data_IF_234399443350
#
_entry.id   IF_234399443350
#
_cell.length_a   1.000
_cell.length_b   1.000
_cell.length_c   1.000
_cell.angle_alpha   90.00
_cell.angle_beta   90.00
_cell.angle_gamma   90.00
#
_symmetry.space_group_name_H-M   'P 1'
#
loop_
_entity.id
_entity.type
_entity.pdbx_description
1 polymer ?
#
# COMPACT_ATOMS: atom_id res chain seq x y z
N UNK A 1 -23.53 0.16 -19.01
CA UNK A 1 -22.35 0.16 -19.58
C UNK A 1 -21.99 1.63 -18.12
N UNK A 2 -20.75 1.18 -17.67
CA UNK A 2 -19.98 2.26 -16.45
C UNK A 2 -18.86 2.29 -16.83
N UNK A 3 -18.61 3.86 -16.79
CA UNK A 3 -17.39 4.64 -17.16
C UNK A 3 -16.46 5.25 -15.85
N UNK A 4 -17.28 4.95 -14.79
CA UNK A 4 -16.26 5.91 -14.20
C UNK A 4 -15.05 5.71 -13.39
N UNK A 5 -14.18 4.68 -13.95
CA UNK A 5 -13.34 4.25 -13.78
C UNK A 5 -12.31 4.89 -15.07
N UNK A 6 -12.88 5.64 -16.03
CA UNK A 6 -12.12 6.16 -17.05
C UNK A 6 -11.53 7.33 -16.58
N UNK A 7 -10.16 7.31 -16.93
CA UNK A 7 -8.79 8.67 -16.71
C UNK A 7 -8.53 8.95 -17.48
N UNK A 8 -9.53 10.55 -18.02
CA UNK A 8 -8.56 10.90 -19.67
C UNK A 8 -6.96 11.27 -19.77
N UNK A 9 -7.21 11.68 -18.55
CA UNK A 9 -5.32 12.06 -18.28
C UNK A 9 -4.58 10.84 -18.97
N UNK A 10 -4.98 9.83 -18.35
CA UNK A 10 -4.14 8.26 -18.36
C UNK A 10 -4.62 8.16 -20.17
N UNK A 11 -5.71 8.12 -20.60
CA UNK A 11 -6.07 7.48 -21.53
C UNK A 11 -5.24 8.10 -22.89
N UNK A 12 -5.03 9.56 -22.35
CA UNK A 12 -4.46 10.71 -23.60
C UNK A 12 -3.06 10.13 -23.57
N UNK A 13 -2.28 9.73 -22.40
CA UNK A 13 -0.66 9.57 -22.01
C UNK A 13 -0.13 8.12 -23.24
N UNK A 14 -1.74 7.49 -23.25
CA UNK A 14 -1.51 5.66 -23.49
C UNK A 14 -1.98 5.84 -25.28
N UNK A 15 -2.62 6.71 -25.32
CA UNK A 15 -2.79 7.50 -27.01
C UNK A 15 -3.13 8.35 -27.00
N UNK A 16 -1.25 8.86 -27.43
CA UNK A 16 -1.00 10.29 -27.93
C UNK A 16 -1.35 10.95 -29.07
N UNK A 17 -1.80 9.83 -30.39
CA UNK A 17 -2.19 9.56 -31.34
C UNK A 17 -3.94 10.06 -31.84
N UNK A 18 -4.56 10.48 -30.49
CA UNK A 18 -5.68 11.43 -30.35
C UNK A 18 -5.96 12.32 -30.21
N UNK A 19 -4.39 13.37 -29.99
CA UNK A 19 -4.11 14.54 -30.40
C UNK A 19 -4.76 15.43 -31.02
N UNK A 20 -4.46 14.84 -32.32
CA UNK A 20 -4.33 15.49 -33.43
C UNK A 20 -6.10 15.90 -33.74
N UNK A 21 -6.61 14.92 -33.64
CA UNK A 21 -7.69 14.84 -33.95
C UNK A 21 -8.86 15.37 -32.81
N UNK A 22 -8.43 15.34 -31.46
CA UNK A 22 -9.42 16.63 -30.82
C UNK A 22 -8.97 17.77 -31.09
N UNK A 23 -7.48 18.22 -31.12
CA UNK A 23 -7.15 19.75 -31.77
C UNK A 23 -7.82 19.95 -32.62
N UNK A 24 -8.38 19.31 -33.59
CA UNK A 24 -9.03 19.79 -34.84
C UNK A 24 -10.57 19.58 -34.99
N UNK A 25 -10.88 19.40 -33.50
CA UNK A 25 -12.39 19.35 -33.10
C UNK A 25 -12.95 18.08 -34.46
N UNK A 26 -12.51 17.11 -34.35
CA UNK A 26 -12.83 15.76 -34.90
C UNK A 26 -13.99 14.49 -33.76
N UNK A 27 -13.14 15.07 -32.31
CA UNK A 27 -13.56 14.15 -31.36
C UNK A 27 -13.04 15.07 -30.32
N UNK A 28 -14.47 15.56 -29.33
CA UNK A 28 -14.05 16.22 -28.41
C UNK A 28 -13.11 15.89 -26.88
N UNK A 29 -12.96 14.51 -26.93
CA UNK A 29 -12.28 14.29 -25.51
C UNK A 29 -12.00 12.73 -26.39
N UNK A 30 -11.30 12.00 -25.01
CA UNK A 30 -10.50 10.38 -25.15
C UNK A 30 -11.55 9.82 -24.61
N UNK A 31 -12.66 10.34 -23.81
CA UNK A 31 -13.66 9.75 -23.11
C UNK A 31 -14.56 9.26 -24.60
N UNK A 32 -15.11 10.01 -25.08
CA UNK A 32 -15.62 10.19 -26.64
C UNK A 32 -15.00 9.67 -27.59
N UNK A 33 -13.83 9.17 -27.89
CA UNK A 33 -13.20 8.36 -28.56
C UNK A 33 -13.80 6.77 -28.17
N UNK A 34 -12.94 6.72 -26.53
CA UNK A 34 -13.43 5.41 -26.17
C UNK A 34 -14.45 4.63 -25.99
N UNK A 35 -15.56 5.71 -25.65
CA UNK A 35 -16.85 5.13 -26.04
C UNK A 35 -17.54 4.85 -27.28
N UNK A 36 -16.90 5.64 -28.36
CA UNK A 36 -17.53 5.31 -29.74
C UNK A 36 -17.16 4.23 -30.57
N UNK A 37 -15.43 4.07 -29.99
CA UNK A 37 -14.71 3.36 -30.83
C UNK A 37 -13.70 2.84 -30.03
N UNK A 38 -12.68 3.31 -28.83
CA UNK A 38 -11.97 2.40 -28.12
C UNK A 38 -12.39 0.84 -27.98
N UNK A 39 -13.61 1.31 -27.38
CA UNK A 39 -14.18 -0.38 -26.25
C UNK A 39 -14.72 -0.80 -27.39
N UNK A 40 -14.78 -0.68 -28.53
CA UNK A 40 -15.33 -1.91 -29.79
C UNK A 40 -14.16 -2.31 -30.26
N UNK A 41 -13.03 -1.35 -30.40
CA UNK A 41 -11.66 -1.26 -31.03
C UNK A 41 -10.71 -2.20 -29.83
N UNK A 42 -11.12 -2.75 -28.69
CA UNK A 42 -10.44 -3.45 -27.48
C UNK A 42 -9.55 -2.70 -27.02
N UNK A 43 -9.36 -1.57 -26.95
CA UNK A 43 -8.49 -0.59 -26.08
C UNK A 43 -8.15 -0.48 -24.39
N UNK A 44 -7.33 -1.37 -23.85
CA UNK A 44 -8.05 -1.32 -22.43
C UNK A 44 -7.39 -0.34 -21.73
N UNK A 45 -6.37 0.13 -22.01
CA UNK A 45 -5.69 1.37 -21.10
C UNK A 45 -6.03 2.67 -21.02
N UNK A 46 -7.25 2.22 -20.37
CA UNK A 46 -8.30 3.31 -20.33
C UNK A 46 -7.99 4.20 -18.55
N UNK A 47 -7.58 3.34 -17.37
CA UNK A 47 -7.04 3.94 -16.12
C UNK A 47 -5.97 2.99 -15.48
N UNK A 48 -5.63 3.43 -14.92
CA UNK A 48 -4.43 2.72 -13.53
C UNK A 48 -5.16 1.76 -13.02
N UNK A 49 -5.93 1.93 -12.27
CA UNK A 49 -7.21 1.02 -11.72
C UNK A 49 -7.87 0.17 -13.05
N UNK A 50 -7.49 -0.50 -13.86
CA UNK A 50 -7.71 -1.09 -14.79
C UNK A 50 -6.24 -2.28 -15.29
N UNK A 51 -6.61 -3.27 -15.11
CA UNK A 51 -5.62 -4.41 -15.88
C UNK A 51 -5.97 -5.40 -16.51
N UNK A 52 -6.16 -5.63 -18.11
CA UNK A 52 -6.35 -6.44 -18.85
C UNK A 52 -6.00 -8.04 -18.20
N UNK A 53 -4.84 -7.81 -17.96
CA UNK A 53 -3.81 -9.34 -17.76
C UNK A 53 -4.79 -9.89 -16.57
N UNK A 54 -4.73 -8.95 -15.40
CA UNK A 54 -4.82 -9.20 -13.96
C UNK A 54 -6.58 -9.71 -14.14
N UNK A 55 -7.13 -8.90 -14.39
CA UNK A 55 -9.26 -8.69 -14.85
C UNK A 55 -9.47 -10.64 -14.99
N UNK A 56 -8.42 -10.61 -16.25
CA UNK A 56 -8.64 -12.22 -16.90
C UNK A 56 -8.62 -13.47 -16.13
N UNK A 57 -6.93 -12.91 -15.86
CA UNK A 57 -6.46 -14.18 -14.80
C UNK A 57 -7.51 -14.42 -13.50
N UNK A 58 -8.21 -13.31 -12.92
CA UNK A 58 -8.67 -13.34 -11.65
C UNK A 58 -10.19 -13.68 -12.27
N UNK A 59 -11.09 -13.88 -13.27
CA UNK A 59 -12.00 -14.05 -13.87
C UNK A 59 -11.89 -14.79 -15.09
N UNK A 60 -11.30 -15.96 -14.47
CA UNK A 60 -11.45 -17.12 -15.84
C UNK A 60 -12.81 -17.42 -17.10
N UNK A 61 -13.58 -17.37 -15.63
CA UNK A 61 -15.01 -17.14 -16.57
C UNK A 61 -15.26 -16.45 -17.74
N UNK A 62 -14.62 -14.99 -17.60
CA UNK A 62 -14.63 -14.19 -18.28
C UNK A 62 -13.77 -14.44 -19.58
N UNK A 63 -12.60 -14.93 -19.45
CA UNK A 63 -11.71 -15.42 -20.02
C UNK A 63 -11.49 -15.91 -21.73
N UNK A 64 -12.67 -16.81 -21.59
CA UNK A 64 -13.20 -17.59 -22.72
C UNK A 64 -14.46 -17.10 -23.86
N UNK A 65 -14.77 -15.40 -22.75
CA UNK A 65 -15.67 -15.18 -23.77
C UNK A 65 -15.21 -13.42 -24.31
N UNK A 66 -14.05 -13.81 -24.36
CA UNK A 66 -13.27 -12.17 -24.81
C UNK A 66 -12.57 -12.91 -26.48
N UNK A 67 -13.05 -11.88 -27.54
CA UNK A 67 -12.50 -11.85 -28.85
C UNK A 67 -11.12 -12.14 -29.10
N UNK A 68 -11.01 -12.98 -29.27
CA UNK A 68 -9.69 -12.98 -29.89
C UNK A 68 -9.29 -13.38 -31.56
N UNK A 69 -7.92 -13.21 -31.71
CA UNK A 69 -7.63 -12.95 -33.05
C UNK A 69 -8.26 -13.83 -33.98
N UNK A 70 -8.28 -15.16 -33.53
CA UNK A 70 -8.65 -16.97 -34.05
C UNK A 70 -10.77 -16.19 -33.82
N UNK A 71 -11.40 -16.03 -32.90
CA UNK A 71 -12.62 -16.01 -32.98
C UNK A 71 -12.87 -14.28 -32.72
N UNK A 72 -13.27 -13.79 -33.49
CA UNK A 72 -13.85 -12.22 -33.56
C UNK A 72 -15.56 -12.33 -33.02
N UNK A 73 -16.15 -13.26 -33.08
CA UNK A 73 -17.46 -13.34 -32.71
C UNK A 73 -17.85 -13.42 -31.26
N UNK A 74 -16.95 -13.65 -30.30
CA UNK A 74 -17.03 -13.69 -29.04
C UNK A 74 -17.50 -12.50 -28.38
N UNK A 75 -18.02 -12.06 -27.62
CA UNK A 75 -19.07 -11.48 -27.37
C UNK A 75 -18.62 -9.70 -26.91
N UNK A 76 -17.57 -10.09 -26.02
CA UNK A 76 -16.87 -9.28 -25.08
C UNK A 76 -15.14 -8.42 -26.25
N UNK A 77 -15.20 -7.77 -26.43
CA UNK A 77 -13.98 -7.33 -27.21
C UNK A 77 -12.98 -6.65 -26.31
N UNK A 78 -12.57 -7.42 -24.96
CA UNK A 78 -11.69 -7.45 -24.22
C UNK A 78 -12.52 -7.38 -23.13
N UNK A 79 -11.72 -8.02 -21.77
CA UNK A 79 -12.32 -8.41 -20.26
C UNK A 79 -12.97 -6.81 -20.02
N UNK A 80 -12.50 -5.59 -20.31
CA UNK A 80 -12.30 -4.00 -20.21
C UNK A 80 -14.14 -3.98 -20.40
N UNK A 81 -13.97 -4.39 -21.77
CA UNK A 81 -15.44 -4.30 -22.05
C UNK A 81 -16.39 -5.19 -21.00
N UNK A 82 -16.31 -6.56 -20.81
CA UNK A 82 -16.99 -7.14 -20.03
C UNK A 82 -17.26 -6.22 -18.58
N UNK A 83 -16.01 -5.80 -18.36
CA UNK A 83 -15.80 -4.95 -16.99
C UNK A 83 -17.28 -4.03 -17.02
N UNK A 84 -16.72 -3.31 -17.59
CA UNK A 84 -17.90 -1.98 -17.83
C UNK A 84 -19.28 -2.45 -18.24
N UNK A 85 -19.42 -3.16 -18.92
CA UNK A 85 -20.93 -3.49 -19.24
C UNK A 85 -21.70 -4.59 -18.05
N UNK A 86 -21.39 -4.83 -17.28
CA UNK A 86 -21.07 -5.99 -16.27
C UNK A 86 -20.21 -5.65 -14.73
N UNK A 87 -19.20 -6.18 -15.11
CA UNK A 87 -18.20 -6.69 -13.87
C UNK A 87 -18.56 -5.69 -13.10
N UNK A 88 -18.21 -3.81 -13.20
CA UNK A 88 -18.33 -3.20 -12.26
C UNK A 88 -19.44 -2.77 -11.69
N UNK A 89 -20.58 -2.91 -11.71
CA UNK A 89 -22.22 -3.64 -11.32
C UNK A 89 -22.08 -4.57 -10.59
N UNK A 90 -21.63 -5.85 -10.97
CA UNK A 90 -21.41 -7.19 -10.27
C UNK A 90 -20.61 -7.07 -9.36
N UNK A 91 -19.93 -5.86 -9.28
CA UNK A 91 -19.31 -5.48 -7.74
C UNK A 91 -17.82 -6.59 -8.29
N UNK A 92 -17.40 -7.15 -9.20
CA UNK A 92 -15.82 -6.93 -9.01
C UNK A 92 -14.69 -6.41 -8.96
N UNK A 93 -14.05 -6.47 -7.75
CA UNK A 93 -12.65 -6.10 -7.37
C UNK A 93 -11.27 -6.30 -7.47
N UNK A 94 -11.27 -7.72 -8.67
CA UNK A 94 -10.27 -8.10 -8.81
C UNK A 94 -9.70 -7.67 -10.50
N UNK A 95 -9.25 -6.14 -10.51
CA UNK A 95 -9.56 -5.84 -11.70
C UNK A 95 -8.04 -4.91 -11.73
N UNK A 96 -7.51 -4.64 -11.21
CA UNK A 96 -5.92 -3.90 -10.79
C UNK A 96 -5.17 -4.49 -9.98
N UNK A 97 -3.34 -4.77 -10.24
CA UNK A 97 -3.29 -5.00 -8.84
C UNK A 97 -2.63 -3.59 -7.69
N UNK A 98 -3.39 -2.21 -8.65
CA UNK A 98 -3.11 -0.93 -7.71
C UNK A 98 -4.60 -0.89 -6.73
N UNK A 99 -5.30 -1.78 -6.72
CA UNK A 99 -6.45 -2.18 -5.74
C UNK A 99 -6.51 -3.53 -4.78
N UNK A 100 -7.09 -3.51 -3.92
CA UNK A 100 -6.87 -5.00 -3.23
C UNK A 100 -8.88 -4.71 -1.93
N UNK A 101 -9.32 -5.07 -2.21
CA UNK A 101 -10.56 -4.89 -1.59
C UNK A 101 -10.78 -5.39 -0.25
N UNK A 102 -10.23 -6.20 0.52
CA UNK A 102 -9.82 -6.42 1.61
C UNK A 102 -9.16 -5.89 2.40
N UNK A 103 -8.17 -5.48 1.93
CA UNK A 103 -6.87 -3.98 2.34
C UNK A 103 -8.06 -2.98 2.83
N UNK A 104 -8.64 -2.04 1.58
CA UNK A 104 -9.43 -1.19 1.40
C UNK A 104 -10.41 -0.98 2.58
N UNK A 105 -11.25 -1.93 2.50
CA UNK A 105 -12.36 -2.13 4.05
C UNK A 105 -12.24 -2.16 5.01
N UNK A 106 -10.87 -3.06 4.85
CA UNK A 106 -10.33 -3.43 6.79
C UNK A 106 -9.59 -1.75 7.47
N UNK A 107 -8.87 -0.85 6.28
CA UNK A 107 -8.81 0.18 6.25
C UNK A 107 -9.61 1.29 6.69
N UNK A 108 -10.99 0.84 5.75
CA UNK A 108 -12.18 2.22 5.71
C UNK A 108 -13.30 1.44 6.50
N UNK A 109 -13.45 1.24 7.55
CA UNK A 109 -14.56 0.09 7.60
C UNK A 109 -16.23 1.21 7.88
N UNK A 110 -16.08 1.91 7.50
CA UNK A 110 -17.13 2.96 7.84
C UNK A 110 -17.58 2.89 6.46
N UNK A 111 -16.75 2.10 5.39
CA UNK A 111 -17.29 1.94 4.16
C UNK A 111 -18.18 0.62 4.03
N UNK A 112 -17.62 -0.44 5.03
CA UNK A 112 -17.81 -1.70 5.01
C UNK A 112 -19.77 -1.65 5.21
N UNK A 113 -20.62 -0.48 5.74
CA UNK A 113 -21.88 -0.73 6.42
C UNK A 113 -22.29 -0.42 4.49
N UNK A 114 -21.71 0.36 3.91
CA UNK A 114 -22.53 1.22 2.60
C UNK A 114 -22.39 -0.15 1.50
N UNK A 115 -21.61 -0.51 1.65
CA UNK A 115 -21.25 -2.01 0.80
C UNK A 115 -22.50 -3.27 1.14
N UNK A 116 -22.47 -3.03 2.40
CA UNK A 116 -23.81 -4.11 3.23
C UNK A 116 -24.71 -3.83 2.94
N UNK A 117 -25.23 -2.56 2.68
CA UNK A 117 -26.84 -2.57 2.28
C UNK A 117 -26.80 -1.77 0.88
N UNK A 118 -26.31 -2.30 0.07
CA UNK A 118 -25.95 -2.11 -1.69
C UNK A 118 -25.90 -0.39 -2.17
N UNK A 119 -25.60 0.03 -1.25
CA UNK A 119 -25.30 1.92 -1.60
C UNK A 119 -24.30 1.65 -2.43
N UNK A 120 -22.90 1.06 -2.21
CA UNK A 120 -21.78 0.23 -3.23
C UNK A 120 -22.24 -0.93 -2.97
N UNK A 121 -21.44 -1.25 -4.60
CA UNK A 121 -21.30 -2.69 -4.93
C UNK A 121 -20.48 -3.74 -4.29
N UNK A 122 -19.30 -2.40 -4.42
CA UNK A 122 -18.15 -2.96 -3.61
C UNK A 122 -17.26 -1.67 -2.97
N UNK A 123 -16.23 -1.68 -2.09
CA UNK A 123 -15.57 -0.93 -1.75
C UNK A 123 -14.80 0.16 -2.75
N UNK A 124 -14.34 -1.43 -3.91
CA UNK A 124 -13.48 -0.69 -5.49
C UNK A 124 -14.61 0.23 -6.25
N UNK A 125 -16.06 0.20 -5.88
CA UNK A 125 -17.23 0.64 -6.55
C UNK A 125 -17.01 2.35 -5.50
N UNK A 126 -16.55 2.50 -4.31
CA UNK A 126 -16.62 3.99 -3.44
C UNK A 126 -14.87 4.09 -3.97
N UNK A 127 -14.34 3.57 -3.87
CA UNK A 127 -12.66 3.92 -4.23
C UNK A 127 -13.06 4.58 -5.98
N UNK A 128 -13.23 4.19 -6.53
CA UNK A 128 -13.43 4.43 -8.08
C UNK A 128 -14.15 6.26 -7.77
N UNK A 129 -15.23 5.93 -7.36
CA UNK A 129 -16.49 7.36 -7.08
C UNK A 129 -15.32 8.62 -6.13
N UNK A 130 -15.18 8.18 -5.04
CA UNK A 130 -15.25 9.12 -3.82
C UNK A 130 -12.95 8.76 -3.14
N UNK A 131 -13.14 7.42 -3.21
CA UNK A 131 -11.86 7.12 -2.36
C UNK A 131 -10.61 7.91 -2.76
N UNK A 132 -10.87 7.99 -4.15
CA UNK A 132 -9.18 8.41 -4.70
C UNK A 132 -9.14 9.98 -4.70
N UNK A 133 -10.71 10.53 -4.64
CA UNK A 133 -10.65 12.00 -4.51
C UNK A 133 -10.18 12.42 -3.28
N UNK A 134 -10.38 11.77 -2.19
CA UNK A 134 -10.35 11.70 -1.06
C UNK A 134 -8.87 11.76 -0.19
N UNK A 135 -7.90 10.89 -1.12
CA UNK A 135 -6.67 10.89 -1.26
C UNK A 135 -6.79 9.71 -1.01
N UNK A 136 -7.79 8.27 -0.83
CA UNK A 136 -7.61 6.85 -0.32
C UNK A 136 -6.18 6.15 -1.12
N UNK A 137 -5.65 4.82 -0.51
CA UNK A 137 -5.19 4.39 -1.39
C UNK A 137 -5.89 2.99 -0.82
N UNK A 138 -5.74 2.27 -1.91
CA UNK A 138 -6.15 0.81 -1.99
C UNK A 138 -5.43 -0.55 -1.36
N UNK A 139 -4.10 0.04 -1.28
CA UNK A 139 -2.97 -1.44 -1.62
C UNK A 139 -2.16 -1.32 0.21
N UNK A 140 -0.96 -2.55 0.58
CA UNK A 140 -0.65 -2.16 1.17
C UNK A 140 0.74 -1.63 0.93
N UNK A 141 0.85 -0.97 -0.16
CA UNK A 141 2.17 -0.22 -0.76
C UNK A 141 1.69 0.64 -0.64
N UNK A 142 2.36 2.00 0.25
CA UNK A 142 2.18 3.44 0.60
C UNK A 142 2.58 4.09 -0.62
N UNK A 143 2.04 4.44 -1.92
CA UNK A 143 2.30 4.63 -2.71
C UNK A 143 2.53 6.27 -2.56
N UNK A 144 1.49 7.00 -2.17
CA UNK A 144 1.87 8.75 -1.82
C UNK A 144 3.03 9.31 -1.31
N UNK A 145 3.42 8.07 -0.45
CA UNK A 145 4.62 8.25 0.31
C UNK A 145 5.87 8.03 -0.17
N UNK A 146 5.98 6.97 -1.20
CA UNK A 146 7.03 6.69 -2.33
C UNK A 146 6.97 7.48 -3.59
N UNK A 147 6.08 8.30 -4.06
CA UNK A 147 6.08 9.21 -4.73
C UNK A 147 6.50 10.80 -4.41
N UNK A 148 6.40 10.98 -2.78
CA UNK A 148 6.49 12.15 -2.42
C UNK A 148 8.36 11.98 -1.50
N UNK A 149 8.38 10.55 -1.80
CA UNK A 149 10.06 10.62 -1.31
C UNK A 149 11.27 10.56 -2.77
N UNK A 150 10.49 10.34 -3.95
CA UNK A 150 10.71 10.19 -4.94
C UNK A 150 10.21 11.13 -6.48
N UNK A 151 10.36 12.46 -6.39
CA UNK A 151 10.04 13.74 -6.75
C UNK A 151 10.33 13.42 -8.22
N UNK A 152 11.58 12.56 -8.89
CA UNK A 152 11.86 12.20 -9.86
C UNK A 152 10.94 11.21 -10.82
N UNK A 153 10.52 10.03 -9.83
CA UNK A 153 9.45 8.82 -10.35
C UNK A 153 8.06 9.75 -10.46
N UNK A 154 7.43 10.46 -9.22
CA UNK A 154 6.73 11.45 -9.40
C UNK A 154 6.03 12.06 -10.68
N UNK A 155 7.40 12.78 -11.29
CA UNK A 155 6.90 13.18 -12.66
C UNK A 155 7.17 12.39 -13.87
N UNK A 156 7.68 11.40 -13.52
CA UNK A 156 7.36 10.28 -14.94
C UNK A 156 6.28 9.53 -14.77
N UNK A 157 5.45 9.21 -13.47
CA UNK A 157 3.83 8.63 -13.63
C UNK A 157 2.99 10.13 -13.80
N UNK A 158 3.41 11.11 -13.63
CA UNK A 158 2.11 12.44 -13.88
C UNK A 158 2.62 12.17 -15.36
N UNK A 159 3.43 12.53 -16.18
CA UNK A 159 3.98 12.49 -18.01
C UNK A 159 3.38 11.17 -18.30
N UNK A 160 2.60 10.37 -17.63
CA UNK A 160 1.58 9.35 -18.43
C UNK A 160 3.02 8.03 -18.66
N UNK A 161 4.54 8.18 -18.65
CA UNK A 161 5.26 6.98 -19.11
C UNK A 161 5.21 5.87 -17.55
N UNK A 162 4.91 6.30 -16.96
CA UNK A 162 4.76 5.25 -16.21
C UNK A 162 3.25 4.88 -15.79
N UNK A 163 2.21 4.05 -15.51
CA UNK A 163 1.26 3.44 -14.73
C UNK A 163 1.17 4.57 -13.46
N UNK A 164 2.25 3.61 -12.35
CA UNK A 164 2.01 4.22 -10.75
C UNK A 164 3.27 4.20 -10.35
N UNK A 165 3.61 4.66 -9.02
CA UNK A 165 4.63 4.44 -8.64
C UNK A 165 4.97 3.06 -8.34
N UNK A 166 4.04 2.13 -7.86
CA UNK A 166 4.04 0.79 -7.46
C UNK A 166 5.03 0.18 -8.90
N UNK A 167 3.98 0.40 -9.68
CA UNK A 167 4.71 -0.15 -10.79
C UNK A 167 6.40 0.09 -10.95
N UNK A 168 7.18 1.40 -10.94
CA UNK A 168 8.36 2.13 -11.34
C UNK A 168 9.27 1.07 -9.73
N UNK A 169 8.30 1.07 -8.39
CA UNK A 169 9.47 0.26 -7.36
C UNK A 169 9.37 -1.15 -8.18
N UNK A 170 8.68 -2.27 -8.47
CA UNK A 170 8.23 -3.34 -8.55
C UNK A 170 9.45 -3.85 -9.71
N UNK A 171 9.45 -2.05 -11.25
CA UNK A 171 10.32 -2.59 -12.29
C UNK A 171 12.18 -2.08 -12.24
N UNK A 172 12.37 -1.21 -11.43
CA UNK A 172 13.29 -0.63 -11.19
C UNK A 172 13.23 -0.06 -9.52
N UNK A 173 12.70 0.47 -8.95
CA UNK A 173 13.10 0.86 -7.98
C UNK A 173 13.57 0.10 -6.54
N UNK A 174 13.31 -1.28 -6.05
CA UNK A 174 13.34 -2.24 -5.65
C UNK A 174 14.96 -2.95 -6.21
N UNK A 175 15.62 -2.28 -6.98
CA UNK A 175 16.96 -2.97 -7.73
C UNK A 175 17.77 -1.40 -7.62
N UNK A 176 17.23 -0.47 -7.12
CA UNK A 176 17.85 0.81 -7.03
C UNK A 176 18.34 0.72 -5.45
N UNK A 177 19.87 1.14 -5.42
CA UNK A 177 20.04 1.32 -3.92
C UNK A 177 19.28 2.52 -3.13
N UNK A 178 18.98 3.60 -3.69
CA UNK A 178 18.72 4.68 -2.82
C UNK A 178 17.13 4.45 -2.83
N UNK A 179 16.48 3.49 -3.07
CA UNK A 179 14.89 3.48 -3.35
C UNK A 179 14.67 2.74 -1.69
N UNK A 180 13.10 2.98 -0.94
CA UNK A 180 12.75 2.22 -0.09
C UNK A 180 11.10 2.35 -0.28
N UNK A 181 10.33 1.04 -0.10
CA UNK A 181 8.94 0.88 -0.31
C UNK A 181 8.49 0.82 0.96
N UNK A 182 7.30 1.27 1.66
CA UNK A 182 6.69 1.18 2.62
C UNK A 182 5.63 0.30 2.41
N UNK A 183 5.38 -0.74 3.34
CA UNK A 183 3.96 -1.82 3.11
C UNK A 183 3.44 -1.66 4.23
N UNK A 184 2.51 -1.15 4.63
CA UNK A 184 1.58 -1.15 5.69
C UNK A 184 0.30 -2.04 5.82
N UNK A 185 -0.14 -2.17 7.49
CA UNK A 185 -1.26 -2.83 7.40
C UNK A 185 -2.85 -1.71 7.78
N UNK A 186 -3.23 -2.10 8.36
CA UNK A 186 -4.80 -1.22 8.90
C UNK A 186 -4.98 -1.61 10.69
N UNK A 187 -6.29 -0.88 11.00
CA UNK A 187 -6.40 -1.14 12.00
C UNK A 187 -6.96 -2.83 12.73
N UNK A 188 -6.03 -3.72 12.68
CA UNK A 188 -6.38 -4.79 12.95
C UNK A 188 -5.54 -5.79 12.47
N UNK A 189 -5.71 -7.18 12.43
CA UNK A 189 -4.74 -8.34 12.63
C UNK A 189 -5.09 -8.65 10.66
N UNK A 190 -3.52 -8.10 10.33
CA UNK A 190 -2.61 -8.38 8.81
C UNK A 190 -1.88 -9.29 8.53
N UNK A 191 -1.28 -9.57 7.43
CA UNK A 191 -0.56 -10.30 6.96
C UNK A 191 -0.03 -9.13 5.68
N UNK A 192 1.72 -8.58 6.67
CA UNK A 192 1.69 -7.35 5.53
C UNK A 192 3.39 -7.99 5.52
N UNK A 193 3.61 -8.24 3.66
CA UNK A 193 5.14 -8.46 3.10
C UNK A 193 5.07 -7.77 2.29
N UNK A 194 6.66 -6.87 1.86
CA UNK A 194 7.24 -6.72 0.77
C UNK A 194 7.31 -7.19 -0.04
N UNK A 195 7.55 -6.35 -1.41
CA UNK A 195 7.99 -6.85 -3.22
C UNK A 195 9.10 -8.19 -2.66
N UNK A 196 9.12 -8.75 -3.81
CA UNK A 196 9.94 -9.88 -4.30
C UNK A 196 11.16 -9.08 -3.37
N UNK A 197 11.84 -8.19 -3.98
CA UNK A 197 13.46 -7.70 -3.59
C UNK A 197 13.51 -6.36 -3.05
N UNK A 198 14.69 -5.90 -2.66
CA UNK A 198 14.28 -4.32 -2.20
C UNK A 198 15.08 -4.17 -0.70
N UNK A 199 14.94 -2.91 -0.84
CA UNK A 199 14.36 -2.24 0.81
C UNK A 199 13.40 -1.79 1.09
N UNK A 200 12.65 -2.84 2.29
CA UNK A 200 11.06 -2.67 2.44
C UNK A 200 11.15 -2.21 4.04
N UNK A 201 10.32 -1.91 4.17
CA UNK A 201 9.60 -1.10 5.59
C UNK A 201 8.23 -1.75 5.45
N UNK A 202 7.91 -2.58 6.35
CA UNK A 202 6.89 -3.82 6.65
C UNK A 202 6.37 -3.36 8.18
N UNK A 203 4.79 -2.56 7.93
CA UNK A 203 4.36 -1.96 8.63
C UNK A 203 2.92 -2.71 9.41
N UNK A 204 2.77 -3.61 10.20
CA UNK A 204 1.70 -4.23 10.58
C UNK A 204 0.23 -2.60 10.76
N UNK A 205 0.92 -1.38 11.01
CA UNK A 205 -0.02 -0.33 11.31
C UNK A 205 -0.91 0.35 10.40
N UNK A 206 -2.12 0.78 10.37
CA UNK A 206 -2.65 1.75 9.75
C UNK A 206 -1.59 3.09 9.81
N UNK A 207 -0.80 3.82 8.45
CA UNK A 207 -0.03 4.69 8.15
C UNK A 207 -0.95 5.74 7.45
N UNK A 208 -0.84 6.88 7.78
CA UNK A 208 -1.36 8.04 6.60
C UNK A 208 -0.27 9.08 6.44
N UNK A 209 -0.27 9.96 5.16
CA UNK A 209 0.45 11.02 5.43
C UNK A 209 -0.05 11.84 6.51
N UNK A 210 1.45 12.61 6.89
CA UNK A 210 1.73 13.67 7.28
C UNK A 210 1.10 14.77 6.68
N UNK A 211 0.02 15.83 6.78
CA UNK A 211 -0.54 17.09 6.12
C UNK A 211 0.25 18.21 6.78
N UNK A 212 1.12 18.23 7.67
CA UNK A 212 1.67 19.49 7.91
C UNK A 212 3.27 18.86 8.24
N UNK A 213 4.19 19.06 6.95
CA UNK A 213 5.18 18.50 7.55
C UNK A 213 6.25 19.36 8.64
N UNK A 214 6.15 19.24 9.50
CA UNK A 214 7.45 19.08 10.65
C UNK A 214 8.33 18.15 9.78
N UNK A 215 9.72 18.72 10.12
CA UNK A 215 10.89 18.43 9.71
C UNK A 215 11.59 17.00 10.04
N UNK A 216 10.54 16.71 11.02
CA UNK A 216 11.32 15.46 12.15
C UNK A 216 9.98 14.24 12.09
N UNK A 217 8.76 14.36 11.49
CA UNK A 217 7.78 12.66 10.84
C UNK A 217 7.46 13.30 9.95
N UNK A 218 6.97 12.10 9.18
CA UNK A 218 6.69 12.30 7.53
C UNK A 218 4.91 11.61 7.41
N UNK A 219 4.96 10.70 9.04
CA UNK A 219 4.23 10.37 8.80
C UNK A 219 2.86 10.42 10.05
N UNK A 220 1.65 10.10 9.66
CA UNK A 220 0.27 9.88 10.61
C UNK A 220 -0.25 8.47 11.08
N UNK A 221 -0.28 8.31 12.10
CA UNK A 221 -0.87 6.74 12.68
C UNK A 221 -2.20 7.34 12.97
N UNK A 222 -2.90 6.17 12.41
CA UNK A 222 -4.28 6.79 12.45
C UNK A 222 -5.10 5.90 13.69
N UNK A 223 -4.05 5.07 14.06
CA UNK A 223 -4.58 4.15 15.65
C UNK A 223 -4.35 4.83 16.69
N UNK A 224 -3.74 6.23 16.22
CA UNK A 224 -3.20 6.83 18.02
C UNK A 224 -4.51 6.86 18.66
N UNK A 225 -4.31 6.78 19.85
CA UNK A 225 -5.47 7.39 21.51
C UNK A 225 -4.36 8.31 22.21
N UNK A 226 -5.52 9.14 22.43
CA UNK A 226 -4.62 9.99 23.18
C UNK A 226 -5.25 9.87 24.74
N UNK A 227 -4.83 9.69 25.44
CA UNK A 227 -4.94 9.77 27.62
C UNK A 227 -4.81 10.94 27.64
N UNK A 228 -6.01 11.55 27.82
CA UNK A 228 -6.33 12.97 28.86
C UNK A 228 -5.46 13.07 29.99
N UNK A 229 -5.27 12.19 30.87
CA UNK A 229 -4.97 12.24 32.23
C UNK A 229 -3.36 11.95 32.57
N UNK A 230 -2.66 11.94 31.41
CA UNK A 230 -1.15 11.74 31.91
C UNK A 230 -0.64 12.52 30.27
N UNK A 231 -1.43 13.42 29.50
CA UNK A 231 -1.31 13.91 28.21
C UNK A 231 -0.51 13.10 27.60
N UNK A 232 -0.36 11.73 27.06
CA UNK A 232 1.10 10.78 26.24
C UNK A 232 -0.80 10.45 25.04
N UNK A 233 -0.33 10.10 23.53
CA UNK A 233 -0.73 8.88 23.08
C UNK A 233 0.41 7.56 23.09
N UNK A 234 -0.77 6.73 23.15
CA UNK A 234 -0.28 5.24 23.12
C UNK A 234 -1.39 4.86 22.33
N UNK A 235 -0.42 3.40 21.63
CA UNK A 235 -0.95 2.53 20.98
C UNK A 235 -1.88 0.99 21.54
N UNK A 236 -3.03 0.99 22.03
CA UNK A 236 -3.34 0.03 22.60
C UNK A 236 -4.23 -0.89 21.15
N UNK A 237 -3.40 -1.53 19.89
CA UNK A 237 -4.07 -2.09 19.23
C UNK A 237 -4.50 -3.62 19.72
N UNK A 238 -4.35 -4.41 20.78
CA UNK A 238 -4.52 -5.42 20.66
C UNK A 238 -4.27 -6.11 19.25
N UNK A 239 -3.78 -6.14 18.27
CA UNK A 239 -3.74 -6.37 17.02
C UNK A 239 -2.25 -7.49 17.04
N UNK A 240 -2.69 -8.38 16.24
CA UNK A 240 -1.84 -9.59 15.76
C UNK A 240 -1.71 -9.69 14.19
N UNK A 241 -0.52 -9.15 14.39
CA UNK A 241 0.21 -8.67 13.20
C UNK A 241 1.22 -9.95 12.12
N UNK A 242 0.89 -10.45 11.04
CA UNK A 242 2.13 -11.44 10.32
C UNK A 242 2.95 -10.63 9.43
N UNK A 243 4.55 -9.78 9.83
CA UNK A 243 4.97 -9.65 8.85
C UNK A 243 5.90 -10.06 8.25
N UNK A 244 6.12 -10.17 7.01
CA UNK A 244 6.73 -11.28 6.47
C UNK A 244 7.82 -10.29 5.41
N UNK A 245 9.07 -10.94 5.94
CA UNK A 245 10.31 -10.61 5.09
C UNK A 245 10.56 -11.15 3.51
N UNK A 246 11.32 -10.44 2.77
CA UNK A 246 11.64 -10.71 1.53
C UNK A 246 12.97 -10.71 1.37
N UNK A 247 13.28 -11.37 -0.22
CA UNK A 247 14.62 -11.14 -0.86
C UNK A 247 15.21 -9.51 -0.69
N UNK A 248 16.16 -9.14 0.37
CA UNK A 248 17.05 -7.90 0.74
C UNK A 248 16.90 -7.43 1.63
N UNK A 249 16.67 -6.11 1.86
CA UNK A 249 17.01 -5.99 3.48
C UNK A 249 15.32 -5.01 4.21
N UNK A 250 14.71 -6.16 4.65
CA UNK A 250 13.51 -5.41 5.57
C UNK A 250 14.04 -4.80 6.54
N UNK A 251 13.13 -4.11 7.17
CA UNK A 251 12.70 -3.09 7.97
C UNK A 251 11.52 -3.71 8.73
N UNK A 252 11.44 -4.34 9.79
CA UNK A 252 10.33 -4.50 10.44
C UNK A 252 9.80 -3.56 11.52
N UNK A 253 8.95 -2.79 11.38
CA UNK A 253 8.94 -1.82 12.06
C UNK A 253 7.74 -1.90 13.10
N UNK A 254 8.21 -1.91 14.89
CA UNK A 254 7.66 -2.13 15.78
C UNK A 254 7.59 -0.78 16.59
N UNK A 255 8.27 0.18 16.42
CA UNK A 255 7.44 1.06 16.98
C UNK A 255 8.26 2.77 15.63
N UNK A 256 7.67 3.81 15.99
CA UNK A 256 8.21 4.99 15.23
C UNK A 256 8.02 6.33 16.35
N UNK A 257 8.39 7.28 16.05
CA UNK A 257 7.75 8.43 17.07
C UNK A 257 6.49 9.51 16.34
N UNK A 258 6.08 10.05 16.61
CA UNK A 258 5.29 10.96 16.64
C UNK A 258 4.83 12.23 17.14
N UNK A 259 4.10 13.11 15.85
CA UNK A 259 4.18 14.28 16.00
C UNK A 259 2.92 14.60 17.42
N UNK A 260 4.37 15.03 18.30
CA UNK A 260 3.15 16.45 19.31
C UNK A 260 3.20 17.67 18.72
N UNK A 261 2.71 18.59 19.39
CA UNK A 261 2.34 20.19 18.96
C UNK A 261 3.45 20.72 19.74
N UNK A 262 4.69 19.79 20.51
CA UNK A 262 5.69 20.75 21.42
C UNK A 262 6.49 20.31 20.62
N UNK A 263 7.26 21.14 19.49
CA UNK A 263 8.65 20.54 18.61
C UNK A 263 9.60 20.09 18.94
N UNK A 264 10.00 20.74 20.54
CA UNK A 264 11.06 20.71 21.35
C UNK A 264 11.07 19.14 21.80
N UNK A 265 9.50 18.28 22.09
CA UNK A 265 9.51 17.10 22.87
C UNK A 265 9.47 15.90 21.28
N UNK A 266 10.60 15.08 21.55
CA UNK A 266 10.01 13.89 20.60
C UNK A 266 9.34 12.76 21.53
N UNK A 267 8.19 12.21 21.39
CA UNK A 267 7.50 11.40 21.64
C UNK A 267 7.28 9.95 21.35
N UNK A 268 8.13 8.83 21.62
CA UNK A 268 8.53 7.09 21.10
C UNK A 268 6.88 6.35 21.38
N UNK A 269 6.59 5.39 20.47
CA UNK A 269 5.66 5.22 20.33
C UNK A 269 5.97 3.55 20.37
N UNK A 270 5.70 2.40 20.91
CA UNK A 270 5.67 1.07 20.77
C UNK A 270 4.25 0.68 19.93
N UNK A 271 3.79 -0.07 18.85
CA UNK A 271 2.85 -0.36 18.07
C UNK A 271 2.01 -1.57 18.73
N UNK A 272 2.37 -2.84 19.25
CA UNK A 272 2.27 -3.76 19.86
C UNK A 272 2.23 -3.98 21.31
N UNK A 273 1.48 -3.16 22.12
CA UNK A 273 1.62 -3.20 23.40
C UNK A 273 0.22 -3.45 24.04
N UNK A 274 -0.28 -3.83 25.35
CA UNK A 274 -1.11 -4.91 25.82
C UNK A 274 -1.14 -6.44 25.13
N UNK A 275 -2.59 -6.64 24.93
CA UNK A 275 -2.45 -8.42 24.05
C UNK A 275 -2.00 -9.14 22.99
N UNK A 276 -1.84 -7.76 22.17
CA UNK A 276 -1.17 -8.04 20.44
C UNK A 276 0.18 -8.01 20.70
N UNK A 277 0.73 -8.74 19.33
CA UNK A 277 2.12 -8.70 19.59
C UNK A 277 2.48 -9.48 17.75
N UNK A 278 3.91 -8.71 16.87
CA UNK A 278 3.68 -8.95 15.41
C UNK A 278 4.68 -10.18 15.66
N UNK A 279 4.26 -11.04 14.31
CA UNK A 279 4.92 -11.99 14.11
C UNK A 279 5.58 -11.87 13.17
N UNK A 280 6.75 -12.06 13.08
CA UNK A 280 8.04 -11.80 12.66
C UNK A 280 8.14 -12.96 11.52
N UNK A 281 7.89 -13.14 10.35
CA UNK A 281 8.49 -14.63 9.24
C UNK A 281 9.68 -14.28 8.47
N UNK A 282 10.43 -15.17 8.34
CA UNK A 282 11.44 -14.80 7.31
C UNK A 282 12.65 -13.67 7.86
N UNK A 283 13.21 -13.93 8.88
CA UNK A 283 13.87 -12.78 9.95
C UNK A 283 15.58 -13.42 9.02
N UNK A 284 16.10 -12.10 8.71
CA UNK A 284 17.31 -12.87 7.97
C UNK A 284 18.30 -12.29 8.82
N UNK A 285 18.97 -12.82 9.45
CA UNK A 285 19.95 -12.26 10.21
C UNK A 285 21.34 -11.72 9.46
N UNK A 286 21.99 -10.00 10.11
CA UNK A 286 23.12 -9.62 8.95
C UNK A 286 22.42 -9.23 8.05
N UNK A 287 21.40 -9.54 7.50
CA UNK A 287 20.37 -8.60 6.78
C UNK A 287 19.23 -7.49 6.94
N UNK A 288 18.60 -8.03 7.79
CA UNK A 288 16.99 -7.23 8.11
C UNK A 288 17.22 -6.87 9.60
N UNK A 289 16.18 -6.25 9.71
CA UNK A 289 16.48 -5.34 10.99
C UNK A 289 15.02 -5.21 11.63
N UNK A 290 15.07 -4.68 12.77
CA UNK A 290 13.60 -4.38 13.62
C UNK A 290 13.81 -2.92 14.50
N UNK A 291 13.23 -2.40 14.08
CA UNK A 291 12.73 -1.05 14.31
C UNK A 291 11.76 -0.81 15.78
N UNK A 292 12.31 -0.27 16.55
CA UNK A 292 12.03 0.12 17.83
C UNK A 292 12.14 1.44 18.35
N UNK A 293 11.02 1.30 19.22
CA UNK A 293 10.48 3.27 19.42
C UNK A 293 11.70 3.01 21.06
N UNK A 294 12.39 1.94 21.38
CA UNK A 294 12.85 1.62 23.12
C UNK A 294 14.20 1.74 22.91
N UNK A 295 14.84 2.19 23.72
CA UNK A 295 16.50 2.02 23.95
C UNK A 295 16.02 0.58 23.83
N UNK A 296 17.35 -0.28 23.35
CA UNK A 296 18.21 -1.46 23.62
C UNK A 296 18.33 -1.97 25.24
N UNK A 297 18.51 -1.19 25.96
CA UNK A 297 18.49 -1.79 27.65
C UNK A 297 17.12 -1.58 28.06
N UNK A 298 16.14 -0.98 27.89
CA UNK A 298 14.92 -1.20 27.65
C UNK A 298 14.11 -2.59 27.62
N UNK A 299 14.48 -3.66 26.46
CA UNK A 299 14.32 -4.70 25.83
C UNK A 299 14.38 -5.78 26.64
N UNK A 300 13.58 -6.76 26.18
CA UNK A 300 14.54 -8.37 26.75
C UNK A 300 14.44 -9.73 25.60
N UNK A 301 14.86 -9.89 25.35
CA UNK A 301 15.37 -10.82 24.42
C UNK A 301 15.08 -12.40 24.54
N UNK A 302 13.90 -12.81 24.71
CA UNK A 302 13.66 -14.32 25.51
C UNK A 302 13.34 -15.60 24.16
N UNK A 303 13.67 -16.84 23.86
CA UNK A 303 13.50 -17.84 23.57
C UNK A 303 12.31 -18.52 23.94
N UNK A 304 11.36 -18.72 23.13
CA UNK A 304 10.14 -19.67 23.12
C UNK A 304 9.79 -20.50 22.18
N UNK A 305 10.46 -21.67 22.81
CA UNK A 305 10.45 -22.80 21.90
C UNK A 305 11.23 -21.95 20.54
N UNK A 306 11.19 -22.52 19.14
CA UNK A 306 11.98 -21.77 18.00
C UNK A 306 11.98 -20.63 17.98
N UNK A 307 10.99 -19.83 18.60
CA UNK A 307 10.60 -18.73 18.16
C UNK A 307 11.82 -17.56 19.84
N UNK A 308 12.18 -16.64 18.99
CA UNK A 308 12.47 -15.58 19.89
C UNK A 308 11.64 -14.30 20.42
N UNK A 309 11.22 -14.35 21.28
CA UNK A 309 10.42 -12.75 22.01
C UNK A 309 10.90 -11.54 22.04
N UNK A 310 10.68 -10.56 21.47
CA UNK A 310 10.93 -9.12 21.81
C UNK A 310 9.93 -8.66 22.89
N UNK A 311 10.15 -8.77 24.46
CA UNK A 311 9.51 -8.28 25.10
C UNK A 311 9.79 -6.73 25.63
N UNK A 312 9.00 -5.79 26.16
CA UNK A 312 8.89 -4.75 27.57
C UNK A 312 8.00 -4.27 28.01
N UNK A 313 8.46 -4.42 29.48
CA UNK A 313 7.39 -4.25 30.56
C UNK A 313 6.47 -5.17 31.10
N UNK A 314 6.41 -6.54 30.36
CA UNK A 314 5.36 -7.35 30.16
C UNK A 314 4.89 -7.56 28.63
N UNK A 315 4.78 -7.04 27.95
CA UNK A 315 4.15 -6.86 26.89
C UNK A 315 5.04 -7.52 25.68
N UNK A 316 4.65 -8.53 24.91
CA UNK A 316 5.20 -9.12 23.61
C UNK A 316 4.72 -8.39 22.48
N UNK A 317 6.21 -7.44 22.15
CA UNK A 317 6.06 -6.39 21.19
C UNK A 317 6.22 -7.19 19.91
N UNK A 318 6.89 -8.32 19.41
CA UNK A 318 7.68 -8.87 18.47
C UNK A 318 7.68 -10.71 18.58
N UNK A 319 7.43 -12.37 18.42
CA UNK A 319 7.56 -13.19 18.37
C UNK A 319 8.48 -13.30 16.78
N UNK A 320 9.47 -13.65 16.51
CA UNK A 320 10.55 -13.79 15.67
C UNK A 320 10.27 -15.10 15.33
N UNK A 321 9.49 -16.06 14.28
CA UNK A 321 9.75 -17.30 13.63
C UNK A 321 11.22 -18.07 13.77
N UNK A 322 11.17 -18.66 14.21
CA UNK A 322 12.77 -20.09 13.90
C UNK A 322 13.61 -19.14 14.49
N UNK A 323 13.49 -17.52 15.39
CA UNK A 323 14.39 -17.01 15.90
C UNK A 323 15.01 -17.39 17.23
N UNK A 324 14.86 -18.70 17.80
CA UNK A 324 15.61 -18.81 19.20
C UNK A 324 16.71 -18.49 19.36
N UNK A 325 17.91 -19.32 18.63
CA UNK A 325 19.34 -19.26 18.64
C UNK A 325 19.75 -17.17 18.34
N UNK A 326 19.16 -16.56 17.86
CA UNK A 326 19.21 -15.18 17.11
C UNK A 326 19.89 -14.33 18.79
N UNK A 327 20.78 -13.83 18.14
CA UNK A 327 21.45 -12.82 19.36
C UNK A 327 21.40 -11.43 18.08
N UNK A 328 20.53 -10.35 18.66
CA UNK A 328 20.19 -9.53 17.70
C UNK A 328 21.08 -8.17 19.24
N UNK A 329 21.89 -7.30 18.30
CA UNK A 329 22.68 -6.12 18.97
C UNK A 329 21.73 -5.06 18.61
N UNK A 330 22.38 -3.88 18.89
CA UNK A 330 21.94 -2.30 18.40
C UNK A 330 23.05 -2.04 17.35
N UNK A 331 22.15 -1.66 16.10
CA UNK A 331 23.07 -1.45 14.75
C UNK A 331 23.24 0.01 15.16
N UNK A 332 24.38 0.40 14.97
CA UNK A 332 24.56 2.01 15.10
C UNK A 332 23.47 2.38 14.12
N UNK A 333 22.96 3.68 14.37
CA UNK A 333 22.38 4.72 13.96
C UNK A 333 23.14 5.01 12.03
N UNK A 334 22.49 4.60 11.05
CA UNK A 334 23.30 4.57 9.66
C UNK A 334 22.07 5.89 9.25
N UNK A 335 22.32 6.52 8.75
CA UNK A 335 21.33 7.07 8.14
C UNK A 335 20.21 5.85 7.08
N UNK A 336 19.32 6.53 7.59
CA UNK A 336 18.23 5.25 7.73
C UNK A 336 16.94 5.91 6.87
N UNK A 337 16.41 4.84 6.34
CA UNK A 337 15.29 5.51 5.23
C UNK A 337 13.98 5.92 5.56
N UNK A 338 14.05 5.63 7.08
CA UNK A 338 12.88 5.59 7.94
C UNK A 338 11.96 6.70 7.51
N UNK A 339 10.94 6.67 8.73
CA UNK A 339 9.53 7.24 8.29
C UNK A 339 9.62 8.55 9.38
N UNK A 340 10.62 8.60 10.53
CA UNK A 340 10.93 9.56 10.87
C UNK A 340 12.48 10.17 10.81
N UNK A 341 13.11 11.08 9.84
CA UNK A 341 14.80 11.23 9.54
C UNK A 341 15.34 11.77 10.72
N UNK A 342 16.22 11.90 10.98
CA UNK A 342 17.00 12.07 11.92
C UNK A 342 16.72 12.12 13.77
N UNK A 343 15.77 11.10 14.00
CA UNK A 343 15.13 11.18 15.44
C UNK A 343 15.65 9.04 15.39
N UNK A 344 16.77 9.53 17.01
CA UNK A 344 17.31 8.17 16.79
C UNK A 344 16.41 6.81 17.80
N UNK A 345 15.67 6.61 16.63
CA UNK A 345 15.07 4.74 16.69
C UNK A 345 15.76 3.89 17.43
N UNK A 346 15.82 2.47 18.00
CA UNK A 346 16.70 1.47 18.22
C UNK A 346 16.35 0.40 16.94
N UNK A 347 17.35 0.13 16.65
CA UNK A 347 17.34 -0.50 15.67
C UNK A 347 18.77 -1.75 15.16
N UNK A 348 17.56 -3.13 15.92
CA UNK A 348 18.40 -4.36 15.69
C UNK A 348 18.26 -4.74 14.46
N UNK A 349 19.78 -6.00 14.54
CA UNK A 349 20.42 -6.48 13.30
C UNK A 349 20.57 -8.16 13.97
#
# INVERSE_FOLDING_TARGET
MNYDIFDEKYYLSQYPWLKPAIDAGIIKSGKEHFEKFGQAAGLTKISRYFDEDTYLAQNQDIASLVRTASNKSLPFASGLDHFIQFGYEEGRTRVSPDYDETFYLKRHPEITRFVQNATFKSGFQHFIKFGKTEGRYGTSFLEPRYLLDNPDVAAVVEAGNLKTGREHYLKFGQFEKNRSAIFTGTNGNDIVTGFQTGTNQIVGMQVALATTQTSYNKNKYDALTFNESNRNFFMSTNEFDTLIGTAGTDYFVLGDVYPNNRPSLIAWMSFYTGSGEARIVNFEKGKDYIQLAESFTQISLLPSGPDLLIQKSGDTLARIQGGANLTLEQASTRSTPFLSPGIPITLLI
#
